data_IF_961861108854
#
_entry.id   IF_961861108854
#
_cell.length_a   1.000
_cell.length_b   1.000
_cell.length_c   1.000
_cell.angle_alpha   90.00
_cell.angle_beta   90.00
_cell.angle_gamma   90.00
#
_symmetry.space_group_name_H-M   'P 1'
#
loop_
_entity.id
_entity.type
_entity.pdbx_description
1 polymer ?
#
# COMPACT_ATOMS: atom_id res chain seq x y z
N UNK A 1 10.36 17.60 1.98
CA UNK A 1 9.16 16.83 2.34
C UNK A 1 9.19 15.79 1.66
N UNK A 2 8.96 15.04 0.32
CA UNK A 2 9.35 14.06 0.18
C UNK A 2 10.63 13.59 0.55
N UNK A 3 11.80 13.92 0.39
CA UNK A 3 12.89 13.17 1.00
C UNK A 3 13.28 12.68 2.55
N UNK A 4 12.22 14.04 2.95
CA UNK A 4 12.19 13.12 4.66
C UNK A 4 11.54 12.35 4.98
N UNK A 5 10.38 11.90 4.53
CA UNK A 5 9.68 10.94 4.29
C UNK A 5 10.01 9.31 3.63
N UNK A 6 10.46 9.52 2.39
CA UNK A 6 12.56 8.75 2.29
C UNK A 6 12.80 8.30 3.22
N UNK A 7 13.30 8.84 3.91
CA UNK A 7 14.37 8.70 5.02
C UNK A 7 13.39 8.13 6.37
N UNK A 8 12.55 8.44 6.33
CA UNK A 8 12.10 8.20 7.82
C UNK A 8 11.23 6.45 7.27
N UNK A 9 10.99 6.49 6.14
CA UNK A 9 10.41 4.63 5.35
C UNK A 9 11.92 4.15 5.75
N UNK A 10 12.96 4.30 4.96
CA UNK A 10 14.49 3.64 5.20
C UNK A 10 14.86 3.53 6.88
N UNK A 11 14.34 4.26 7.52
CA UNK A 11 14.87 4.01 8.73
C UNK A 11 13.73 3.19 9.88
N UNK A 12 13.12 3.40 9.30
CA UNK A 12 11.35 2.05 10.29
C UNK A 12 12.25 0.84 9.85
N UNK A 13 12.08 0.73 8.51
CA UNK A 13 12.90 -0.24 7.83
C UNK A 13 14.25 -1.28 8.23
N UNK A 14 15.06 -0.40 8.24
CA UNK A 14 16.02 -0.59 8.92
C UNK A 14 16.43 -0.64 10.26
N UNK A 15 15.76 -0.16 11.23
CA UNK A 15 15.69 -0.32 12.19
C UNK A 15 14.24 -1.17 12.98
N UNK A 16 13.59 -1.97 12.07
CA UNK A 16 12.56 -2.80 12.50
C UNK A 16 11.10 -2.11 13.12
N UNK A 17 11.66 -1.10 13.49
CA UNK A 17 10.15 -0.28 14.04
C UNK A 17 9.09 0.12 13.33
N UNK A 18 8.89 -1.03 12.77
CA UNK A 18 7.11 -0.45 11.49
C UNK A 18 6.11 0.38 11.87
N UNK A 19 5.91 0.66 12.98
CA UNK A 19 5.24 1.71 13.56
C UNK A 19 5.57 2.95 13.23
N UNK A 20 6.87 2.89 13.47
CA UNK A 20 6.99 4.90 12.61
C UNK A 20 6.92 4.66 11.06
N UNK A 21 6.29 3.55 10.36
CA UNK A 21 5.53 3.78 8.73
C UNK A 21 4.54 4.73 9.04
N UNK A 22 3.86 5.20 10.28
CA UNK A 22 2.84 5.72 10.20
C UNK A 22 2.95 7.50 10.23
N UNK A 23 2.48 7.70 8.83
CA UNK A 23 2.23 9.29 8.35
C UNK A 23 3.49 9.31 7.26
N UNK A 24 4.23 8.40 7.24
CA UNK A 24 5.57 8.66 6.12
C UNK A 24 5.43 8.58 5.17
N UNK A 25 3.82 7.94 4.49
CA UNK A 25 3.37 7.53 3.39
C UNK A 25 2.55 8.64 2.68
N UNK A 26 2.60 10.25 3.45
CA UNK A 26 2.02 11.32 2.83
C UNK A 26 2.59 11.49 1.58
N UNK A 27 1.66 12.02 0.46
CA UNK A 27 2.06 12.55 -0.52
C UNK A 27 1.55 13.63 -1.01
N UNK A 28 2.56 14.74 -0.97
CA UNK A 28 1.98 16.38 -1.98
C UNK A 28 2.32 16.29 -2.73
N UNK A 29 3.17 15.68 -3.78
CA UNK A 29 3.75 15.67 -5.08
C UNK A 29 2.88 15.12 -6.36
N UNK A 30 2.45 13.53 -5.96
CA UNK A 30 1.90 12.67 -7.13
C UNK A 30 0.74 12.41 -6.79
N UNK A 31 -0.28 12.50 -5.62
CA UNK A 31 -1.34 11.71 -5.11
C UNK A 31 -2.09 13.31 -5.34
N UNK A 32 -2.20 14.61 -5.10
CA UNK A 32 -3.40 15.52 -5.02
C UNK A 32 -3.48 16.01 -6.45
N UNK A 33 -2.37 15.29 -7.71
CA UNK A 33 -2.68 15.16 -8.95
C UNK A 33 -3.73 13.95 -9.96
N UNK A 34 -3.44 13.17 -9.21
CA UNK A 34 -4.31 11.26 -9.41
C UNK A 34 -5.39 11.12 -8.71
N UNK A 35 -5.37 11.84 -7.49
CA UNK A 35 -7.26 12.13 -7.04
C UNK A 35 -8.39 12.38 -7.92
N UNK A 36 -8.21 13.56 -8.83
CA UNK A 36 -9.32 13.89 -10.08
C UNK A 36 -9.46 12.33 -10.53
N UNK A 37 -8.50 11.45 -11.47
CA UNK A 37 -8.41 10.44 -11.85
C UNK A 37 -9.08 9.30 -10.91
N UNK A 38 -8.41 9.52 -9.94
CA UNK A 38 -9.21 7.95 -8.92
C UNK A 38 -9.81 9.01 -7.63
N UNK A 39 -10.98 9.31 -7.99
CA UNK A 39 -12.00 9.97 -7.18
C UNK A 39 -12.27 9.09 -5.28
N UNK A 40 -12.16 8.10 -5.44
CA UNK A 40 -12.14 7.24 -4.40
C UNK A 40 -10.56 7.22 -3.39
N UNK A 41 -9.64 7.52 -3.95
CA UNK A 41 -8.20 7.49 -3.35
C UNK A 41 -8.65 7.84 -2.08
N UNK A 42 -8.93 8.99 -1.85
CA UNK A 42 -8.68 9.52 -0.39
C UNK A 42 -9.75 8.85 0.64
N UNK A 43 -10.37 8.44 0.35
CA UNK A 43 -11.33 7.36 1.53
C UNK A 43 -11.04 6.05 1.80
N UNK A 44 -10.13 5.64 0.27
CA UNK A 44 -10.21 4.14 0.57
C UNK A 44 -8.43 3.72 1.53
N UNK A 45 -7.78 5.45 1.35
CA UNK A 45 -6.42 5.33 2.05
C UNK A 45 -7.15 5.52 3.47
N UNK A 46 -7.96 6.39 4.24
CA UNK A 46 -8.24 6.79 5.35
C UNK A 46 -9.35 5.09 5.91
N UNK A 47 -9.70 4.34 5.12
CA UNK A 47 -10.56 3.57 5.66
C UNK A 47 -9.31 2.34 5.71
N UNK A 48 -8.18 2.50 4.84
CA UNK A 48 -7.00 0.88 4.90
C UNK A 48 -6.60 1.52 6.53
N UNK A 49 -6.13 3.17 6.87
CA UNK A 49 -5.61 3.59 7.93
C UNK A 49 -6.34 2.90 9.53
N UNK A 50 -7.37 3.72 8.83
CA UNK A 50 -8.73 3.05 10.27
C UNK A 50 -8.81 1.99 10.40
N UNK A 51 -8.79 1.06 9.52
CA UNK A 51 -8.91 -0.67 9.88
C UNK A 51 -7.34 -1.07 10.58
N UNK A 52 -6.40 -0.35 10.62
CA UNK A 52 -5.19 -0.59 11.22
C UNK A 52 -3.49 -0.78 10.20
N UNK A 53 -3.82 -0.31 9.11
CA UNK A 53 -2.36 -0.47 8.16
C UNK A 53 -1.94 0.75 8.84
N UNK A 54 -0.68 0.22 8.63
CA UNK A 54 0.34 0.91 8.80
C UNK A 54 0.40 2.91 8.33
N UNK A 55 -0.20 2.31 6.74
CA UNK A 55 -0.24 3.57 5.56
C UNK A 55 -0.71 2.97 4.36
N UNK A 56 -1.55 3.90 3.87
CA UNK A 56 -1.86 3.34 2.64
C UNK A 56 -1.48 4.80 1.64
N UNK A 57 -1.36 4.04 0.18
CA UNK A 57 -0.77 5.09 -1.18
C UNK A 57 -1.31 4.44 -2.39
N UNK A 58 -1.24 5.35 -3.23
CA UNK A 58 -1.69 5.16 -4.95
C UNK A 58 -0.19 4.51 -5.36
N UNK A 59 -0.76 3.09 -5.92
CA UNK A 59 0.92 2.46 -6.26
C UNK A 59 0.81 2.52 -7.25
N UNK A 60 2.23 2.75 -8.24
CA UNK A 60 2.71 3.57 -9.08
C UNK A 60 1.65 4.66 -9.26
N UNK A 61 1.66 4.47 -11.07
CA UNK A 61 0.29 5.53 -11.36
C UNK A 61 -1.00 5.46 -11.24
N UNK A 62 -1.29 4.02 -10.47
CA UNK A 62 -2.64 3.62 -9.97
C UNK A 62 -3.44 3.00 -11.25
N UNK A 63 -4.46 2.45 -11.09
CA UNK A 63 -5.51 2.83 -10.18
C UNK A 63 -5.06 2.34 -8.95
N UNK A 64 -4.15 1.09 -8.82
CA UNK A 64 -4.29 0.44 -7.92
C UNK A 64 -3.43 0.94 -6.46
N UNK A 65 -4.44 0.51 -5.32
CA UNK A 65 -3.81 1.40 -3.73
C UNK A 65 -3.22 0.27 -2.94
N UNK A 66 -2.21 0.74 -2.64
CA UNK A 66 -1.80 -0.37 -1.49
C UNK A 66 -1.86 0.10 -0.25
N UNK A 67 -2.12 -0.99 0.61
CA UNK A 67 -1.85 -0.68 2.38
C UNK A 67 -0.55 -1.32 3.16
N UNK A 68 0.19 -1.05 3.72
CA UNK A 68 1.45 -1.90 4.12
C UNK A 68 0.79 -2.12 5.62
N UNK A 69 0.75 -3.52 6.28
CA UNK A 69 0.20 -3.52 7.28
C UNK A 69 1.25 -5.12 7.85
N UNK A 70 1.10 -5.22 9.27
CA UNK A 70 2.09 -6.12 9.88
C UNK A 70 0.93 -7.82 10.18
N UNK A 71 -0.15 -6.88 10.46
CA UNK A 71 -1.56 -8.09 10.57
C UNK A 71 -2.79 -7.18 10.22
N UNK A 72 -3.64 -8.36 10.09
CA UNK A 72 -5.28 -7.74 9.73
C UNK A 72 -5.21 -7.50 8.16
N UNK A 73 -4.58 -8.14 7.52
CA UNK A 73 -4.35 -7.83 5.89
C UNK A 73 -5.97 -7.77 5.54
N UNK A 74 -6.60 -9.13 5.59
CA UNK A 74 -8.25 -9.48 5.15
C UNK A 74 -9.43 -8.31 5.46
N UNK A 75 -9.12 -7.42 6.75
CA UNK A 75 -9.80 -6.65 7.60
C UNK A 75 -9.72 -5.30 6.51
N UNK A 76 -7.98 -5.38 6.38
CA UNK A 76 -7.34 -3.58 5.70
C UNK A 76 -8.62 -4.33 4.31
N UNK A 77 -8.25 -4.93 3.61
CA UNK A 77 -9.02 -5.14 2.27
C UNK A 77 -10.05 -5.20 2.46
N UNK A 78 -10.95 -5.63 2.99
CA UNK A 78 -12.37 -5.53 2.70
C UNK A 78 -13.04 -3.79 3.48
N UNK A 79 -12.14 -3.09 4.06
CA UNK A 79 -12.54 -2.09 4.67
C UNK A 79 -12.19 -1.00 3.08
N UNK A 80 -10.56 -1.44 2.82
CA UNK A 80 -10.66 -0.88 1.36
C UNK A 80 -11.43 -0.86 -0.23
N UNK A 81 -11.72 -2.29 0.11
CA UNK A 81 -13.18 -3.07 -1.03
C UNK A 81 -14.01 -1.89 -0.62
N UNK A 82 -14.54 -2.00 0.18
CA UNK A 82 -16.31 -1.20 0.96
C UNK A 82 -16.05 -0.11 0.72
N UNK A 83 -14.97 0.66 0.87
CA UNK A 83 -14.42 2.51 0.69
C UNK A 83 -13.93 2.70 -1.14
N UNK A 84 -13.80 1.75 -1.80
CA UNK A 84 -13.61 2.02 -3.32
C UNK A 84 -14.96 1.97 -3.67
N UNK A 85 -15.99 1.50 -3.35
CA UNK A 85 -17.75 1.77 -3.76
C UNK A 85 -18.00 0.91 -5.04
N UNK A 86 -16.77 -0.09 -5.50
CA UNK A 86 -16.75 -0.67 -6.53
C UNK A 86 -16.64 -2.07 -6.45
N UNK A 87 -17.89 -3.31 -7.06
CA UNK A 87 -17.35 -4.60 -7.12
C UNK A 87 -16.48 -4.93 -8.07
N UNK A 88 -16.33 -4.40 -8.89
CA UNK A 88 -15.20 -5.02 -10.08
C UNK A 88 -14.22 -4.73 -9.57
N UNK A 89 -13.49 -4.14 -8.62
CA UNK A 89 -12.25 -4.09 -7.57
C UNK A 89 -11.67 -5.43 -7.25
N UNK A 90 -10.29 -6.28 -7.62
CA UNK A 90 -9.69 -6.84 -7.49
C UNK A 90 -8.86 -6.75 -5.94
N UNK A 91 -8.56 -7.62 -4.86
CA UNK A 91 -7.89 -7.35 -4.32
C UNK A 91 -7.11 -8.61 -3.58
N UNK A 92 -5.73 -8.32 -3.60
CA UNK A 92 -4.22 -9.15 -3.89
C UNK A 92 -3.80 -9.07 -2.60
N UNK A 93 -3.49 -9.57 -1.32
CA UNK A 93 -3.19 -9.86 -0.52
C UNK A 93 -1.65 -10.31 -0.51
N UNK A 94 -0.52 -9.96 -0.40
CA UNK A 94 0.75 -10.20 -0.60
C UNK A 94 2.02 -9.98 0.14
N UNK A 95 3.47 -10.24 0.37
CA UNK A 95 4.39 -10.07 1.26
C UNK A 95 5.32 -9.18 -0.09
N UNK A 96 6.59 -8.38 0.46
CA UNK A 96 7.57 -8.46 -0.12
C UNK A 96 8.15 -9.73 -0.49
N UNK A 97 8.32 -9.97 -2.14
CA UNK A 97 9.42 -10.39 -2.76
C UNK A 97 10.79 -10.55 -3.17
N UNK A 98 11.85 -10.94 -1.74
CA UNK A 98 13.36 -10.55 -1.45
C UNK A 98 14.06 -11.35 -2.53
N UNK A 99 13.03 -12.26 -3.49
CA UNK A 99 14.13 -13.41 -4.42
C UNK A 99 13.60 -12.43 -5.90
N UNK A 100 12.91 -11.61 -6.32
CA UNK A 100 12.91 -10.85 -7.61
C UNK A 100 12.92 -12.03 -8.92
N UNK A 101 12.94 -11.63 -9.79
CA UNK A 101 12.80 -12.85 -11.13
C UNK A 101 13.60 -13.43 -10.98
N UNK A 102 12.89 -14.69 -11.63
CA UNK A 102 13.86 -16.33 -11.69
C UNK A 102 13.50 -16.78 -12.91
N UNK A 103 14.16 -17.79 -13.61
CA UNK A 103 13.65 -19.06 -14.78
C UNK A 103 13.19 -19.98 -13.46
N UNK A 104 11.48 -19.93 -13.99
CA UNK A 104 11.05 -20.90 -13.67
C UNK A 104 11.50 -22.13 -14.78
N UNK A 105 12.20 -23.33 -14.15
CA UNK A 105 11.57 -24.94 -14.81
C UNK A 105 10.37 -25.08 -14.88
N UNK A 106 10.19 -25.37 -15.75
CA UNK A 106 8.80 -26.08 -16.36
C UNK A 106 8.61 -27.43 -15.66
N UNK A 107 9.54 -28.17 -15.12
CA UNK A 107 9.97 -29.33 -14.81
C UNK A 107 10.21 -29.02 -13.24
N UNK A 108 10.16 -28.34 -12.71
CA UNK A 108 10.30 -27.88 -11.35
C UNK A 108 9.37 -27.19 -10.74
N UNK A 109 7.96 -28.06 -10.64
CA UNK A 109 6.60 -26.89 -10.08
C UNK A 109 6.85 -27.42 -8.78
N UNK A 110 6.66 -25.69 -8.66
CA UNK A 110 6.48 -25.09 -6.99
C UNK A 110 4.96 -25.20 -6.25
#
# INVERSE_FOLDING_TARGET
ESCANACAITAAFASGEYEKLRGAFADRLHQPYRKRLVPFLPQVIAAAEKAGALGAFLSGSGSAICAVTLRNGAQIAAAMKRAAGSEAGRTIITRADNRGARILDPKLKI
#
